data_IF_630946316760
#
_entry.id   IF_630946316760
#
_cell.length_a   1.000
_cell.length_b   1.000
_cell.length_c   1.000
_cell.angle_alpha   90.00
_cell.angle_beta   90.00
_cell.angle_gamma   90.00
#
_symmetry.space_group_name_H-M   'P 1'
#
loop_
_entity.id
_entity.type
_entity.pdbx_description
1 polymer ?
#
# COMPACT_ATOMS: atom_id res chain seq x y z
N UNK A 1 -26.04 -1.68 1.28
CA UNK A 1 -25.86 -1.73 3.03
C UNK A 1 -24.69 -0.15 2.84
N UNK A 2 -24.76 0.70 3.27
CA UNK A 2 -24.14 1.82 3.80
C UNK A 2 -22.66 1.33 3.44
N UNK A 3 -21.97 0.36 4.63
CA UNK A 3 -20.65 0.45 5.15
C UNK A 3 -20.05 -0.53 3.52
N UNK A 4 -20.85 -1.57 2.35
CA UNK A 4 -20.10 -1.75 1.45
C UNK A 4 -20.10 -0.67 0.49
N UNK A 5 -20.99 0.25 0.28
CA UNK A 5 -21.52 1.27 -0.68
C UNK A 5 -19.66 2.26 -0.07
N UNK A 6 -19.07 2.88 0.87
CA UNK A 6 -18.09 3.20 1.27
C UNK A 6 -16.78 1.93 1.17
N UNK A 7 -16.71 0.96 0.78
CA UNK A 7 -16.11 -0.16 0.49
C UNK A 7 -15.73 0.69 -0.86
N UNK A 8 -16.41 0.69 -1.93
CA UNK A 8 -16.56 0.72 -3.32
C UNK A 8 -16.13 2.44 -3.56
N UNK A 9 -16.23 3.41 -2.86
CA UNK A 9 -16.03 4.80 -2.92
C UNK A 9 -14.41 4.20 -2.83
N UNK A 10 -13.85 3.86 -1.77
CA UNK A 10 -12.81 3.64 -1.01
C UNK A 10 -11.42 3.17 -1.97
N UNK A 11 -12.41 1.47 -2.49
CA UNK A 11 -11.59 1.47 -4.06
C UNK A 11 -11.01 2.36 -5.19
N UNK A 12 -12.00 3.32 -5.61
CA UNK A 12 -11.63 4.42 -6.19
C UNK A 12 -10.70 5.00 -6.00
N UNK A 13 -10.49 5.62 -4.77
CA UNK A 13 -9.79 6.00 -3.95
C UNK A 13 -8.40 5.13 -4.33
N UNK A 14 -8.17 4.30 -3.99
CA UNK A 14 -7.24 3.28 -4.48
C UNK A 14 -6.40 3.38 -5.38
N UNK A 15 -7.73 3.03 -6.52
CA UNK A 15 -7.16 2.74 -7.72
C UNK A 15 -6.57 4.02 -8.12
N UNK A 16 -6.94 5.43 -8.10
CA UNK A 16 -6.30 6.64 -8.43
C UNK A 16 -4.89 6.49 -7.69
N UNK A 17 -4.81 6.43 -6.65
CA UNK A 17 -3.42 6.24 -5.84
C UNK A 17 -2.47 5.65 -6.70
N UNK A 18 -3.09 4.25 -7.14
CA UNK A 18 -2.09 3.02 -7.59
C UNK A 18 -1.66 3.72 -9.32
N UNK A 19 -2.92 4.63 -9.89
CA UNK A 19 -2.39 4.91 -11.33
C UNK A 19 -1.30 6.38 -11.03
N UNK A 20 -1.27 6.73 -10.05
CA UNK A 20 -0.55 8.33 -9.64
C UNK A 20 0.71 7.54 -9.33
N UNK A 21 1.02 6.88 -8.52
CA UNK A 21 2.26 5.40 -8.50
C UNK A 21 3.00 5.03 -9.41
N UNK A 22 2.02 4.45 -10.63
CA UNK A 22 2.53 3.94 -11.76
C UNK A 22 3.16 5.20 -12.04
N UNK A 23 2.06 6.47 -13.02
CA UNK A 23 2.80 7.51 -13.59
C UNK A 23 4.32 8.00 -13.39
N UNK A 24 4.66 7.81 -12.05
CA UNK A 24 5.58 8.30 -12.21
C UNK A 24 7.00 7.15 -12.05
N UNK A 25 7.07 5.97 -12.18
CA UNK A 25 7.94 4.98 -12.31
C UNK A 25 8.91 5.24 -13.03
N UNK A 26 8.87 6.41 -13.75
CA UNK A 26 10.02 6.69 -14.93
C UNK A 26 11.39 7.15 -14.32
N UNK A 27 11.03 7.26 -13.09
CA UNK A 27 12.68 7.24 -12.13
C UNK A 27 13.24 6.44 -11.31
N UNK A 28 13.75 5.12 -11.49
CA UNK A 28 13.94 3.68 -11.43
C UNK A 28 14.25 4.30 -10.03
N UNK A 29 15.67 4.97 -9.20
CA UNK A 29 16.35 5.68 -8.37
C UNK A 29 15.95 5.46 -7.20
N UNK A 30 14.46 6.24 -7.41
CA UNK A 30 13.43 6.79 -5.94
C UNK A 30 12.10 6.17 -6.15
N UNK A 31 11.75 4.72 -6.65
CA UNK A 31 10.49 4.56 -6.65
C UNK A 31 9.89 3.84 -5.27
N UNK A 32 10.05 3.19 -4.45
CA UNK A 32 9.67 3.43 -2.99
C UNK A 32 9.86 4.97 -2.33
N UNK A 33 10.40 5.91 -2.44
CA UNK A 33 10.23 6.42 -1.89
C UNK A 33 9.11 7.81 -2.37
N UNK A 34 9.24 7.70 -3.82
CA UNK A 34 7.86 8.43 -4.56
C UNK A 34 7.01 7.82 -4.48
N UNK A 35 6.89 6.19 -4.54
CA UNK A 35 5.15 5.31 -3.88
C UNK A 35 4.95 5.86 -2.41
N UNK A 36 6.01 5.44 -1.47
CA UNK A 36 5.58 6.14 -0.02
C UNK A 36 5.05 7.90 -0.17
N UNK A 37 5.45 8.41 -0.37
CA UNK A 37 5.22 10.15 -0.41
C UNK A 37 3.61 9.92 -1.53
N UNK A 38 3.25 9.54 -2.56
CA UNK A 38 1.68 9.38 -2.75
C UNK A 38 0.78 8.74 -1.75
N UNK A 39 1.38 7.72 -1.34
CA UNK A 39 0.29 6.86 0.08
C UNK A 39 0.01 8.07 0.75
N UNK A 40 0.87 8.90 1.47
CA UNK A 40 1.00 9.45 2.28
C UNK A 40 0.02 11.08 2.21
N UNK A 41 0.40 11.54 0.73
CA UNK A 41 -0.36 12.49 0.43
C UNK A 41 -1.99 12.11 0.31
N UNK A 42 -2.05 10.22 -0.31
CA UNK A 42 -3.28 10.79 -1.10
C UNK A 42 -4.13 10.32 0.72
N UNK A 43 -3.54 9.52 1.49
CA UNK A 43 -4.37 9.47 2.88
C UNK A 43 -4.18 10.59 3.68
N UNK A 44 -3.26 11.57 3.17
CA UNK A 44 -4.02 13.32 3.85
C UNK A 44 -5.10 13.83 3.35
N UNK A 45 -5.29 13.58 2.02
CA UNK A 45 -6.44 14.31 1.08
C UNK A 45 -7.06 13.67 1.01
N UNK A 46 -7.61 12.51 1.34
CA UNK A 46 -8.79 11.26 1.41
C UNK A 46 -9.14 11.05 2.81
N UNK A 47 -8.34 11.37 4.24
CA UNK A 47 -7.96 11.19 5.28
C UNK A 47 -9.68 10.69 5.67
N UNK A 48 -10.76 10.89 5.30
CA UNK A 48 -12.15 10.17 6.43
C UNK A 48 -12.23 8.72 5.23
N UNK A 49 -11.49 8.39 3.80
CA UNK A 49 -11.87 7.23 3.47
C UNK A 49 -10.44 6.24 4.29
N UNK A 50 -9.48 6.77 4.21
CA UNK A 50 -8.28 5.88 5.34
C UNK A 50 -8.48 5.76 6.58
N UNK A 51 -9.23 6.72 7.48
CA UNK A 51 -9.77 6.21 8.45
C UNK A 51 -11.06 5.44 8.67
N UNK A 52 -11.45 5.62 7.84
CA UNK A 52 -12.94 4.27 7.50
C UNK A 52 -11.89 3.11 7.25
N UNK A 53 -11.00 3.16 6.56
CA UNK A 53 -9.97 1.66 6.12
C UNK A 53 -9.38 1.26 7.13
N UNK A 54 -9.13 1.93 8.44
CA UNK A 54 -8.47 1.62 9.33
C UNK A 54 -9.30 1.22 10.53
N UNK A 55 -10.23 1.38 10.46
CA UNK A 55 -11.77 1.22 11.39
C UNK A 55 -12.58 0.06 10.76
N UNK A 56 -12.80 0.05 9.49
CA UNK A 56 -13.61 -1.35 9.02
C UNK A 56 -12.22 -2.12 9.19
N UNK A 57 -11.22 -2.20 8.58
CA UNK A 57 -10.03 -3.40 8.97
C UNK A 57 -10.01 -4.02 10.93
N UNK A 58 -10.45 -3.33 11.42
CA UNK A 58 -10.56 -3.72 12.87
C UNK A 58 -11.95 -3.71 13.45
N UNK A 59 -12.87 -3.40 12.52
CA UNK A 59 -14.34 -3.49 13.23
C UNK A 59 -14.81 -4.85 12.84
N UNK A 60 -16.18 -5.35 13.68
CA UNK A 60 -16.94 -6.16 13.71
C UNK A 60 -17.50 -6.79 12.23
N UNK A 61 -18.07 -5.52 11.66
CA UNK A 61 -18.70 -6.11 9.88
C UNK A 61 -17.43 -6.87 9.35
N UNK A 62 -17.81 -8.15 9.39
CA UNK A 62 -17.04 -9.30 8.41
C UNK A 62 -17.36 -8.66 6.76
N UNK A 63 -18.55 -8.41 6.64
CA UNK A 63 -18.87 -7.58 4.86
C UNK A 63 -17.63 -6.50 4.93
N UNK A 64 -17.30 -5.73 5.42
CA UNK A 64 -16.62 -4.32 5.28
C UNK A 64 -15.73 -4.93 5.27
N UNK A 65 -15.12 -5.33 6.49
CA UNK A 65 -13.33 -6.47 6.57
C UNK A 65 -13.20 -7.10 5.09
N UNK A 66 -13.73 -7.80 4.87
CA UNK A 66 -13.70 -8.51 3.53
C UNK A 66 -13.56 -8.10 2.36
N UNK A 67 -14.75 -6.63 2.33
CA UNK A 67 -14.47 -6.00 1.05
C UNK A 67 -13.33 -5.15 0.99
N UNK A 68 -12.73 -4.28 2.37
CA UNK A 68 -11.69 -3.60 2.49
C UNK A 68 -10.09 -4.84 1.79
N UNK A 69 -10.23 -6.14 2.54
CA UNK A 69 -9.17 -7.33 2.36
C UNK A 69 -9.11 -7.65 0.60
N UNK A 70 -10.52 -7.21 0.10
CA UNK A 70 -10.67 -7.81 -1.21
C UNK A 70 -9.56 -6.47 -2.20
N UNK A 71 -9.83 -5.13 -2.18
CA UNK A 71 -9.11 -3.80 -2.50
C UNK A 71 -7.86 -3.94 -2.38
N UNK A 72 -7.44 -4.58 -1.07
CA UNK A 72 -5.76 -4.72 -0.23
C UNK A 72 -5.13 -5.81 -1.48
N UNK A 73 -5.93 -6.84 -1.96
CA UNK A 73 -5.44 -8.17 -2.95
C UNK A 73 -5.26 -8.06 -3.65
N UNK A 74 -6.44 -7.26 -4.54
CA UNK A 74 -6.81 -6.48 -5.46
C UNK A 74 -4.95 -5.62 -5.64
N UNK A 75 -4.91 -5.01 -5.10
CA UNK A 75 -3.87 -4.08 -4.98
C UNK A 75 -2.41 -4.79 -4.55
N UNK A 76 -2.09 -5.64 -4.25
CA UNK A 76 -0.92 -6.57 -4.06
C UNK A 76 -0.71 -7.30 -5.76
N UNK A 77 -2.21 -8.12 -6.17
CA UNK A 77 -1.94 -8.08 -7.42
C UNK A 77 -1.45 -7.52 -8.51
N UNK A 78 -2.30 -6.05 -8.70
CA UNK A 78 -1.50 -5.33 -9.42
C UNK A 78 -0.20 -4.59 -9.13
N UNK A 79 0.48 -4.39 -8.04
CA UNK A 79 1.95 -4.92 -7.94
C UNK A 79 2.53 -5.56 -8.80
N UNK A 80 2.10 -6.82 -8.10
CA UNK A 80 3.04 -8.25 -9.15
C UNK A 80 2.98 -8.26 -10.15
N UNK A 81 1.96 -7.83 -11.10
CA UNK A 81 1.77 -7.63 -11.95
C UNK A 81 3.04 -6.64 -12.82
N UNK A 82 3.00 -5.24 -12.64
CA UNK A 82 4.09 -4.11 -12.64
C UNK A 82 5.60 -4.66 -12.54
N UNK A 83 5.75 -5.89 -11.31
CA UNK A 83 7.04 -6.26 -11.08
C UNK A 83 7.49 -6.98 -11.92
N UNK A 84 6.80 -7.93 -12.31
CA UNK A 84 6.34 -8.60 -13.60
C UNK A 84 6.72 -8.38 -14.76
N UNK A 85 6.16 -7.31 -15.44
CA UNK A 85 6.25 -6.19 -16.51
C UNK A 85 7.57 -5.59 -16.78
N UNK A 86 8.09 -5.23 -15.62
CA UNK A 86 9.23 -4.41 -15.31
C UNK A 86 10.41 -4.99 -15.29
N UNK A 87 10.44 -6.82 -15.27
CA UNK A 87 11.35 -7.97 -15.14
C UNK A 87 12.06 -7.92 -13.64
N UNK A 88 11.19 -6.87 -12.56
CA UNK A 88 12.21 -7.27 -11.19
C UNK A 88 12.06 -8.58 -10.91
N UNK A 89 12.88 -9.06 -9.78
CA UNK A 89 13.09 -10.27 -8.96
C UNK A 89 12.71 -11.17 -10.08
N UNK A 90 12.86 -11.47 -11.50
CA UNK A 90 13.08 -12.87 -11.84
C UNK A 90 13.10 -13.91 -11.73
N UNK A 91 13.99 -14.21 -10.48
CA UNK A 91 14.60 -15.51 -9.44
C UNK A 91 12.97 -15.77 -8.75
N UNK A 92 12.18 -14.93 -8.83
CA UNK A 92 11.52 -15.28 -7.33
C UNK A 92 10.07 -16.33 -8.59
N UNK A 93 9.29 -17.43 -7.63
CA UNK A 93 8.25 -17.79 -7.88
C UNK A 93 6.99 -16.83 -8.58
N UNK A 94 6.42 -17.40 -9.42
CA UNK A 94 4.91 -16.49 -9.26
C UNK A 94 4.04 -16.61 -7.51
N UNK A 95 4.31 -17.57 -6.64
CA UNK A 95 3.38 -17.39 -5.32
C UNK A 95 4.72 -16.86 -4.53
N UNK A 96 5.56 -16.47 -4.62
CA UNK A 96 6.40 -15.49 -3.69
C UNK A 96 6.63 -13.89 -4.13
N UNK A 97 6.61 -14.18 -5.36
CA UNK A 97 6.57 -12.47 -6.04
C UNK A 97 4.83 -11.93 -5.08
N UNK A 98 4.11 -12.76 -5.81
CA UNK A 98 2.45 -12.66 -5.22
C UNK A 98 2.59 -12.28 -3.72
N UNK A 99 3.03 -13.29 -2.77
CA UNK A 99 3.29 -13.38 -1.01
C UNK A 99 4.43 -11.93 -1.21
N UNK A 100 5.25 -11.43 -1.86
CA UNK A 100 6.43 -10.20 -1.62
C UNK A 100 5.05 -9.30 -1.99
N UNK A 101 4.41 -9.07 -2.74
CA UNK A 101 3.28 -7.74 -2.72
C UNK A 101 2.54 -7.77 -2.32
N UNK A 102 1.87 -9.04 -1.66
CA UNK A 102 1.01 -8.91 -0.03
C UNK A 102 1.79 -8.10 0.73
N UNK A 103 2.81 -8.92 1.21
CA UNK A 103 3.58 -7.99 2.38
C UNK A 103 3.79 -7.06 2.30
N UNK A 104 4.02 -6.23 1.20
CA UNK A 104 4.36 -4.73 0.72
C UNK A 104 2.81 -4.32 0.86
N UNK A 105 2.02 -4.07 0.69
CA UNK A 105 0.39 -3.42 0.42
C UNK A 105 -0.18 -3.71 2.10
N UNK A 106 0.10 -4.82 3.15
CA UNK A 106 0.26 -4.91 4.33
C UNK A 106 0.81 -3.81 5.17
N UNK A 107 1.98 -3.67 4.97
CA UNK A 107 3.04 -2.97 5.36
C UNK A 107 2.37 -1.65 5.24
N UNK A 108 2.66 -1.30 4.09
CA UNK A 108 1.44 0.14 3.63
C UNK A 108 0.58 0.26 4.77
N UNK A 109 0.13 -0.18 4.30
CA UNK A 109 -1.68 -0.10 4.84
C UNK A 109 -1.43 -0.23 6.74
N UNK A 110 -0.55 -0.69 7.17
CA UNK A 110 0.11 -0.58 8.73
C UNK A 110 0.57 0.30 9.42
N UNK A 111 1.06 0.90 8.34
CA UNK A 111 1.77 2.36 7.96
C UNK A 111 0.51 3.49 8.38
N UNK A 112 -0.67 3.28 8.08
CA UNK A 112 -1.63 4.07 8.22
C UNK A 112 -2.08 4.65 9.48
N UNK A 113 -2.46 3.55 10.02
CA UNK A 113 -2.58 3.95 12.01
C UNK A 113 -1.56 4.53 12.74
N UNK A 114 -0.13 4.47 12.75
CA UNK A 114 0.54 5.57 12.91
C UNK A 114 0.75 7.31 11.68
N UNK A 115 -0.33 7.66 10.79
CA UNK A 115 0.04 8.57 9.98
C UNK A 115 -1.38 9.26 10.38
N UNK A 116 -2.40 8.48 10.79
CA UNK A 116 -3.38 8.65 10.76
C UNK A 116 -3.75 9.26 12.89
N UNK A 117 -2.58 8.58 13.51
CA UNK A 117 -2.04 9.63 14.92
C UNK A 117 -1.81 10.42 14.90
N UNK A 118 -1.19 11.11 13.78
CA UNK A 118 -0.66 12.60 13.55
C UNK A 118 -1.86 13.31 13.37
N UNK A 119 -1.00 14.64 13.75
CA UNK A 119 -1.86 16.41 13.38
C UNK A 119 -1.27 16.24 11.70
N UNK A 120 -2.31 16.96 11.08
CA UNK A 120 -2.44 16.82 9.77
C UNK A 120 -1.52 18.19 9.06
N UNK A 121 -0.99 18.68 10.13
CA UNK A 121 -0.02 20.19 10.11
C UNK A 121 1.19 19.80 10.83
N UNK A 122 1.62 18.44 11.19
CA UNK A 122 3.03 17.95 11.88
C UNK A 122 3.63 17.18 10.66
N UNK A 123 4.01 18.38 9.62
CA UNK A 123 5.19 18.24 8.57
C UNK A 123 6.63 16.84 9.23
N UNK A 124 6.88 17.27 10.29
CA UNK A 124 8.29 16.23 10.88
C UNK A 124 7.94 15.13 11.54
N UNK A 125 6.56 14.80 11.56
CA UNK A 125 6.19 13.50 12.41
C UNK A 125 6.17 12.39 11.05
N UNK A 126 5.09 13.46 9.85
CA UNK A 126 4.86 13.04 9.14
C UNK A 126 5.87 12.23 8.03
N UNK A 127 6.72 13.72 8.14
CA UNK A 127 8.24 12.56 7.25
C UNK A 127 8.85 11.58 8.06
N UNK A 128 8.52 11.44 9.47
CA UNK A 128 9.35 10.33 9.95
C UNK A 128 8.54 9.01 9.53
N UNK A 129 6.91 9.16 9.15
CA UNK A 129 6.66 7.72 9.33
C UNK A 129 6.86 7.86 7.66
N UNK A 130 7.12 8.52 6.51
CA UNK A 130 7.08 8.37 5.24
C UNK A 130 8.73 7.61 5.40
N UNK A 131 9.26 7.94 6.17
CA UNK A 131 11.17 7.71 6.34
C UNK A 131 10.76 6.45 6.92
N UNK A 132 10.09 5.76 7.43
CA UNK A 132 10.00 4.74 8.55
C UNK A 132 9.30 3.64 7.24
N UNK A 133 8.25 3.90 6.81
CA UNK A 133 7.75 2.97 5.69
C UNK A 133 8.45 2.83 4.49
N UNK A 134 9.44 3.63 4.14
CA UNK A 134 10.37 3.57 3.21
C UNK A 134 11.10 2.16 3.32
N UNK A 135 11.65 2.05 4.78
CA UNK A 135 12.93 1.54 5.25
C UNK A 135 12.26 0.11 5.24
N UNK A 136 10.68 0.20 5.86
CA UNK A 136 10.31 -1.53 5.65
C UNK A 136 10.41 -1.78 4.26
N UNK A 137 9.46 -0.94 3.56
CA UNK A 137 9.60 -1.70 2.10
C UNK A 137 11.21 -2.11 1.91
N UNK A 138 11.59 -1.41 2.00
CA UNK A 138 13.09 -1.32 1.46
C UNK A 138 13.98 -2.75 1.80
N UNK A 139 13.12 -3.40 3.44
CA UNK A 139 13.81 -4.59 4.05
C UNK A 139 13.03 -5.30 3.20
N UNK A 140 12.24 -5.48 2.75
CA UNK A 140 11.24 -6.70 2.02
C UNK A 140 11.67 -6.79 1.09
N UNK A 141 12.03 -5.62 0.07
CA UNK A 141 12.73 -5.74 -1.32
C UNK A 141 13.99 -6.77 -1.37
N UNK A 142 14.49 -6.30 -0.34
CA UNK A 142 16.16 -6.92 0.34
C UNK A 142 16.31 -8.21 0.23
N UNK A 143 15.13 -8.66 1.53
CA UNK A 143 15.13 -9.38 1.88
C UNK A 143 13.95 -10.67 0.45
N UNK A 144 13.32 -10.37 -0.36
CA UNK A 144 12.91 -10.83 -1.49
C UNK A 144 14.05 -10.98 -2.56
N UNK A 145 14.97 -9.94 -2.33
CA UNK A 145 16.17 -9.90 -3.59
C UNK A 145 17.59 -11.21 -3.48
N UNK A 146 16.90 -11.75 -1.93
CA UNK A 146 17.89 -12.95 -1.72
C UNK A 146 17.04 -14.10 -1.23
N UNK A 147 15.41 -14.02 -1.38
CA UNK A 147 15.07 -15.33 -1.44
C UNK A 147 15.10 -16.11 -2.46
N UNK A 148 15.17 -17.68 -2.21
CA UNK A 148 15.29 -18.79 -2.86
C UNK A 148 13.81 -18.87 -2.93
N UNK A 149 13.07 -19.39 -4.38
CA UNK A 149 11.76 -20.17 -4.43
C UNK A 149 12.26 -21.47 -4.62
N UNK A 150 11.04 -22.57 -3.79
CA UNK A 150 11.27 -23.90 -3.63
C UNK A 150 10.85 -24.51 -5.34
#
# INVERSE_FOLDING_TARGET
DLGLQLVDELGLVLRRMMREARANVLQADKLIEESVGIFVAHAQANRSFFLFMAQGLAGESRAVQEGIRSEMRFFASELANDLRRLRLMEHLSDADLDMTCDLVVRTVAFSLTDLLSISEDDDYQIGQVRKRTTRFLQMIFVGAGHWQSD
#
